data_IF_965720225962
#
_entry.id   IF_965720225962
#
_cell.length_a   1.000
_cell.length_b   1.000
_cell.length_c   1.000
_cell.angle_alpha   90.00
_cell.angle_beta   90.00
_cell.angle_gamma   90.00
#
_symmetry.space_group_name_H-M   'P 1'
#
loop_
_entity.id
_entity.type
_entity.pdbx_description
1 polymer ?
#
# COMPACT_ATOMS: atom_id res chain seq x y z
N UNK A 1 25.11 38.30 -36.77
CA UNK A 1 24.47 37.93 -37.52
C UNK A 1 25.10 36.01 -37.88
N UNK A 2 24.94 35.27 -37.13
CA UNK A 2 23.28 35.13 -36.90
C UNK A 2 23.83 33.09 -36.29
N UNK A 3 23.42 32.91 -34.96
CA UNK A 3 22.85 31.62 -34.67
C UNK A 3 23.20 29.91 -34.92
N UNK A 4 24.07 29.15 -34.13
CA UNK A 4 23.23 28.78 -33.16
C UNK A 4 22.62 27.68 -33.93
N UNK A 5 23.01 26.14 -33.30
CA UNK A 5 22.25 24.73 -33.32
C UNK A 5 22.62 23.44 -32.41
N UNK A 6 23.41 24.18 -31.03
CA UNK A 6 23.20 23.17 -29.94
C UNK A 6 22.07 21.96 -30.14
N UNK A 7 22.14 20.94 -30.61
CA UNK A 7 21.65 19.70 -30.23
C UNK A 7 21.64 19.19 -29.17
N UNK A 8 20.99 20.20 -27.92
CA UNK A 8 20.91 19.39 -26.74
C UNK A 8 19.38 18.48 -26.51
N UNK A 9 19.72 16.88 -26.58
CA UNK A 9 18.62 16.08 -26.57
C UNK A 9 18.03 15.73 -24.94
N UNK A 10 17.03 16.79 -24.60
CA UNK A 10 16.56 16.90 -23.76
C UNK A 10 15.39 15.39 -23.60
N UNK A 11 15.83 14.39 -23.06
CA UNK A 11 14.92 12.94 -22.42
C UNK A 11 14.11 13.40 -21.75
N UNK A 12 12.63 13.46 -21.86
CA UNK A 12 11.70 14.15 -20.84
C UNK A 12 12.04 12.70 -20.01
N UNK A 13 11.18 12.66 -18.64
CA UNK A 13 11.07 12.38 -17.50
C UNK A 13 9.96 12.39 -18.28
N UNK A 14 9.38 10.88 -18.14
CA UNK A 14 8.31 10.22 -18.09
C UNK A 14 7.76 10.18 -16.20
N UNK A 15 7.48 10.90 -15.86
CA UNK A 15 6.15 10.50 -14.65
C UNK A 15 4.81 9.93 -14.99
N UNK A 16 5.11 8.61 -14.55
CA UNK A 16 3.70 7.70 -14.39
C UNK A 16 2.67 8.95 -13.36
N UNK A 17 1.98 9.86 -14.01
CA UNK A 17 1.22 10.08 -13.28
C UNK A 17 0.22 8.80 -12.99
N UNK A 18 -0.04 7.97 -12.51
CA UNK A 18 -0.98 6.77 -12.24
C UNK A 18 -2.01 7.45 -11.27
N UNK A 19 -3.00 8.33 -12.11
CA UNK A 19 -4.01 8.67 -12.11
C UNK A 19 -4.82 8.03 -10.41
N UNK A 20 -5.46 9.63 -10.31
CA UNK A 20 -6.32 9.44 -8.82
C UNK A 20 -7.88 8.25 -9.09
N UNK A 21 -7.10 7.48 -8.27
CA UNK A 21 -8.36 6.39 -8.17
C UNK A 21 -9.67 7.15 -7.27
N UNK A 22 -10.63 6.89 -7.97
CA UNK A 22 -11.60 7.52 -7.78
C UNK A 22 -12.16 7.55 -6.27
N UNK A 23 -13.46 8.47 -5.65
CA UNK A 23 -13.73 8.26 -4.82
C UNK A 23 -14.66 6.88 -4.28
N UNK A 24 -14.63 5.90 -3.71
CA UNK A 24 -15.06 4.93 -3.50
C UNK A 24 -15.72 4.63 -2.36
N UNK A 25 -17.36 5.06 -2.48
CA UNK A 25 -18.55 4.35 -1.22
C UNK A 25 -17.80 3.58 -0.60
N UNK A 26 -17.45 3.99 0.66
CA UNK A 26 -17.38 2.63 1.84
C UNK A 26 -18.68 1.80 1.79
N UNK A 27 -17.75 0.32 1.51
CA UNK A 27 -19.28 -0.34 1.70
C UNK A 27 -18.60 -0.73 3.57
N UNK A 28 -19.93 -1.17 4.67
CA UNK A 28 -20.21 -2.08 5.83
C UNK A 28 -18.88 -2.80 5.69
N UNK A 29 -18.06 -3.07 4.85
CA UNK A 29 -16.82 -4.13 5.56
C UNK A 29 -15.28 -3.48 5.50
N UNK A 30 -14.99 -3.50 6.43
CA UNK A 30 -13.73 -3.06 6.62
C UNK A 30 -12.37 -3.78 5.22
N UNK A 31 -13.04 -5.01 4.80
CA UNK A 31 -12.11 -5.54 3.41
C UNK A 31 -12.85 -5.26 2.56
N UNK A 32 -12.16 -5.36 1.56
CA UNK A 32 -13.08 -5.72 0.28
C UNK A 32 -11.46 -6.14 -0.49
N UNK A 33 -12.62 -7.78 -1.55
CA UNK A 33 -11.77 -8.66 -2.09
C UNK A 33 -11.84 -8.21 -3.42
N UNK A 34 -11.26 -8.50 -4.53
CA UNK A 34 -11.37 -8.52 -5.97
C UNK A 34 -10.37 -9.43 -6.91
N UNK A 35 -10.78 -10.40 -7.50
CA UNK A 35 -10.17 -11.20 -8.77
C UNK A 35 -9.84 -10.01 -9.66
N UNK A 36 -8.66 -10.32 -10.38
CA UNK A 36 -8.35 -9.82 -11.62
C UNK A 36 -7.51 -10.67 -11.86
N UNK A 37 -7.54 -10.98 -13.25
CA UNK A 37 -7.10 -11.96 -14.00
C UNK A 37 -6.76 -13.75 -12.97
N UNK A 38 -4.64 -13.77 -12.56
CA UNK A 38 -5.03 -14.69 -12.13
C UNK A 38 -4.17 -13.68 -10.51
N UNK A 39 -4.23 -12.71 -10.20
CA UNK A 39 -3.83 -11.89 -9.15
C UNK A 39 -5.11 -11.62 -8.26
N UNK A 40 -5.26 -12.01 -6.71
CA UNK A 40 -6.02 -11.26 -5.91
C UNK A 40 -5.71 -10.04 -5.31
N UNK A 41 -6.86 -9.03 -5.26
CA UNK A 41 -6.55 -7.85 -4.88
C UNK A 41 -7.16 -7.68 -3.44
N UNK A 42 -6.61 -7.08 -2.47
CA UNK A 42 -7.23 -6.99 -1.39
C UNK A 42 -7.10 -5.23 -0.64
N UNK A 43 -8.11 -5.08 -0.65
CA UNK A 43 -8.11 -3.70 -0.31
C UNK A 43 -8.50 -3.46 1.56
N UNK A 44 -7.89 -3.34 2.52
CA UNK A 44 -8.46 -2.96 3.86
C UNK A 44 -7.97 -1.73 4.31
N UNK A 45 -8.99 -1.55 5.36
CA UNK A 45 -9.55 0.05 6.31
C UNK A 45 -9.48 -0.24 7.33
N UNK A 46 -8.99 0.53 8.32
CA UNK A 46 -8.68 0.31 9.77
C UNK A 46 -8.06 1.80 10.36
N UNK A 47 -7.96 1.36 11.37
CA UNK A 47 -8.17 2.77 12.59
C UNK A 47 -6.82 2.18 13.78
N UNK A 48 -6.04 3.39 13.79
CA UNK A 48 -4.94 2.74 14.96
C UNK A 48 -5.29 3.70 16.24
N UNK A 49 -5.00 3.70 17.38
CA UNK A 49 -5.41 4.45 18.12
C UNK A 49 -4.29 4.81 18.78
N UNK A 50 -2.92 5.21 18.40
CA UNK A 50 -1.30 5.40 18.48
C UNK A 50 -0.93 6.38 17.80
N UNK A 51 0.18 6.86 18.22
CA UNK A 51 0.74 8.30 17.92
C UNK A 51 1.03 7.93 16.20
N UNK A 52 1.16 8.54 15.02
CA UNK A 52 1.55 8.50 13.87
C UNK A 52 3.05 7.70 13.48
N UNK A 53 3.93 7.96 14.42
CA UNK A 53 5.38 7.13 13.80
C UNK A 53 5.09 5.59 14.92
N UNK A 54 4.38 5.43 15.77
CA UNK A 54 3.67 3.94 16.46
C UNK A 54 2.98 3.47 15.42
N UNK A 55 2.32 3.99 14.72
CA UNK A 55 1.06 3.82 13.84
C UNK A 55 1.83 2.96 12.52
N UNK A 56 3.04 3.85 11.96
CA UNK A 56 3.49 3.65 10.78
C UNK A 56 4.27 2.20 10.96
N UNK A 57 5.05 2.28 12.80
CA UNK A 57 5.66 0.82 13.12
C UNK A 57 5.07 -0.42 12.48
N UNK A 58 3.68 -0.09 13.33
CA UNK A 58 2.36 -0.77 13.67
C UNK A 58 2.31 -1.34 12.06
N UNK A 59 1.57 -0.62 11.25
CA UNK A 59 1.49 -1.03 9.93
C UNK A 59 2.48 -2.04 9.04
N UNK A 60 3.63 -1.20 9.76
CA UNK A 60 5.24 -1.48 8.52
C UNK A 60 5.15 -3.36 8.73
N UNK A 61 5.47 -3.29 10.34
CA UNK A 61 5.45 -4.78 10.83
C UNK A 61 3.90 -5.50 10.76
N UNK A 62 3.01 -5.64 10.55
CA UNK A 62 1.77 -6.01 10.05
C UNK A 62 1.55 -6.59 8.51
N UNK A 63 2.19 -5.26 7.67
CA UNK A 63 2.49 -5.76 6.28
C UNK A 63 3.37 -6.73 5.95
N UNK A 64 4.74 -7.07 6.65
CA UNK A 64 5.39 -8.20 6.55
C UNK A 64 4.93 -9.02 6.69
N UNK A 65 4.39 -9.39 7.92
CA UNK A 65 3.56 -10.42 8.48
C UNK A 65 2.79 -11.18 7.32
N UNK A 66 1.92 -10.14 6.77
CA UNK A 66 1.41 -10.68 5.39
C UNK A 66 1.81 -10.95 4.47
N UNK A 67 2.95 -10.60 4.11
CA UNK A 67 3.90 -10.99 3.10
C UNK A 67 4.47 -12.14 3.82
N UNK A 68 4.75 -12.54 4.45
CA UNK A 68 5.43 -14.53 5.15
C UNK A 68 4.28 -15.12 5.01
N UNK A 69 2.95 -14.90 5.72
CA UNK A 69 2.01 -16.09 5.75
C UNK A 69 1.12 -16.50 4.31
N UNK A 70 1.23 -14.59 3.47
CA UNK A 70 0.92 -15.51 2.14
C UNK A 70 1.88 -16.39 1.60
N UNK A 71 3.29 -16.32 1.84
CA UNK A 71 4.36 -16.84 1.41
C UNK A 71 4.05 -18.50 1.78
N UNK A 72 4.34 -18.30 3.35
CA UNK A 72 4.17 -19.83 3.44
C UNK A 72 2.61 -20.35 3.34
N UNK A 73 1.74 -19.56 2.71
CA UNK A 73 0.18 -20.68 2.17
C UNK A 73 0.42 -20.78 0.61
N UNK A 74 2.21 -20.79 0.10
CA UNK A 74 2.20 -20.87 -1.39
C UNK A 74 2.06 -19.90 -2.37
N UNK A 75 1.36 -18.52 -2.10
CA UNK A 75 1.46 -17.53 -2.46
C UNK A 75 2.53 -16.55 -3.34
N UNK A 76 2.49 -15.91 -3.73
CA UNK A 76 3.32 -15.03 -4.39
C UNK A 76 3.10 -13.88 -4.07
N UNK A 77 3.82 -12.61 -3.70
CA UNK A 77 3.60 -11.43 -3.48
C UNK A 77 3.92 -10.59 -4.88
N UNK A 78 2.50 -9.83 -5.39
CA UNK A 78 2.54 -9.10 -6.35
C UNK A 78 3.60 -7.44 -5.61
N UNK A 79 2.76 -6.85 -4.72
CA UNK A 79 2.49 -5.83 -4.03
C UNK A 79 1.97 -5.34 -2.85
N UNK A 80 2.53 -4.95 -2.09
CA UNK A 80 1.63 -4.69 -0.76
C UNK A 80 1.93 -3.31 -0.35
N UNK A 81 1.31 -2.62 -0.70
CA UNK A 81 0.95 -0.96 0.15
C UNK A 81 0.00 -0.80 0.70
N UNK A 82 0.50 0.35 1.86
CA UNK A 82 -0.36 1.16 3.05
C UNK A 82 -0.56 2.30 3.01
N UNK A 83 -1.17 3.20 2.83
CA UNK A 83 -1.25 4.74 3.55
C UNK A 83 -1.75 5.14 4.44
N UNK A 84 -0.78 5.28 5.23
CA UNK A 84 -1.02 6.13 6.83
C UNK A 84 -1.38 7.60 7.10
N UNK A 85 -2.61 7.72 7.58
CA UNK A 85 -3.15 9.06 7.36
C UNK A 85 -3.25 9.99 8.63
N UNK A 86 -2.78 10.81 9.07
CA UNK A 86 -3.13 11.40 10.42
C UNK A 86 -3.22 13.08 9.78
N UNK A 87 -4.27 13.52 10.33
CA UNK A 87 -3.93 14.86 10.50
C UNK A 87 -3.98 15.71 8.93
N UNK A 88 -4.84 14.87 7.91
CA UNK A 88 -4.48 15.41 6.89
C UNK A 88 -3.45 15.23 6.26
N UNK A 89 -2.53 14.47 6.51
CA UNK A 89 -1.24 13.79 5.83
C UNK A 89 -1.50 12.55 5.55
N UNK A 90 -0.65 11.93 4.61
CA UNK A 90 0.00 10.82 4.14
C UNK A 90 0.41 10.58 4.08
N UNK A 91 1.17 9.45 4.22
CA UNK A 91 2.48 8.28 3.96
C UNK A 91 2.16 7.07 3.48
N UNK A 92 3.24 7.02 2.46
CA UNK A 92 2.94 5.57 1.97
C UNK A 92 4.47 4.90 2.31
N UNK A 93 4.06 3.10 2.62
CA UNK A 93 4.60 2.22 3.62
C UNK A 93 4.17 1.36 2.03
N UNK A 94 5.59 0.35 1.44
CA UNK A 94 5.25 -0.33 -0.04
C UNK A 94 6.43 -1.53 0.55
N UNK A 95 5.16 -2.54 0.01
CA UNK A 95 6.49 -4.29 0.39
C UNK A 95 6.68 -4.53 -0.89
N UNK A 96 7.62 -4.97 -1.89
CA UNK A 96 7.94 -5.47 -2.99
C UNK A 96 9.36 -6.39 -3.06
N UNK A 97 9.52 -7.20 -4.13
CA UNK A 97 10.50 -7.99 -4.20
C UNK A 97 11.83 -6.85 -3.53
N UNK A 98 11.75 -5.91 -3.91
CA UNK A 98 12.90 -5.24 -3.52
C UNK A 98 13.40 -4.80 -2.55
N UNK A 99 12.60 -5.15 -1.85
CA UNK A 99 12.66 -4.78 -0.16
C UNK A 99 11.48 -4.27 0.71
N UNK A 100 11.63 -3.32 1.93
CA UNK A 100 10.92 -2.46 2.25
C UNK A 100 10.90 -1.06 2.09
N UNK A 101 9.88 -0.01 1.32
CA UNK A 101 10.41 0.85 1.78
C UNK A 101 9.18 2.02 2.12
N UNK A 102 9.92 2.94 3.16
CA UNK A 102 8.86 4.27 3.71
C UNK A 102 9.06 5.69 3.13
N UNK A 103 8.16 6.17 2.66
CA UNK A 103 8.50 7.75 3.18
C UNK A 103 8.69 8.13 4.40
N UNK A 104 9.95 8.78 5.06
CA UNK A 104 10.33 9.34 5.97
C UNK A 104 9.03 10.43 6.04
N UNK A 105 8.06 10.52 7.09
CA UNK A 105 7.54 11.83 7.53
C UNK A 105 7.60 12.06 8.82
N UNK A 106 7.05 12.88 9.90
CA UNK A 106 6.80 13.18 10.96
C UNK A 106 5.42 14.20 10.91
N UNK A 107 4.39 13.62 11.37
CA UNK A 107 2.97 13.88 11.04
C UNK A 107 2.63 13.67 12.25
N UNK A 108 2.31 14.61 13.29
CA UNK A 108 1.86 15.65 14.43
C UNK A 108 0.44 14.19 14.47
N UNK A 109 -0.05 13.72 15.47
CA UNK A 109 -1.44 13.15 15.37
C UNK A 109 -1.42 11.60 17.01
N UNK A 110 -2.44 12.08 17.46
CA UNK A 110 -2.85 10.71 18.64
C UNK A 110 -3.19 9.62 18.41
N UNK A 111 -3.92 9.39 16.74
CA UNK A 111 -4.17 8.07 15.85
C UNK A 111 -3.88 8.55 14.51
N UNK A 112 -4.31 8.01 14.00
CA UNK A 112 -3.61 7.28 12.66
C UNK A 112 -5.30 6.65 11.62
N UNK A 113 -5.71 6.68 10.74
CA UNK A 113 -6.18 5.40 9.79
C UNK A 113 -5.29 5.06 8.90
N UNK A 114 -5.36 3.90 8.37
CA UNK A 114 -4.49 3.35 7.16
C UNK A 114 -5.47 2.59 6.18
N UNK A 115 -5.25 3.01 5.02
CA UNK A 115 -5.73 1.68 4.17
C UNK A 115 -4.03 0.80 3.77
N UNK A 116 -4.73 -0.48 3.28
CA UNK A 116 -3.49 -1.39 2.85
C UNK A 116 -3.94 -1.85 1.62
N UNK A 117 -3.38 -2.24 1.03
CA UNK A 117 -3.74 -2.90 -0.16
C UNK A 117 -2.71 -4.00 -0.67
N UNK A 118 -3.12 -5.43 -0.83
CA UNK A 118 -2.51 -6.61 -0.94
C UNK A 118 -3.00 -7.15 -2.40
N UNK A 119 -1.56 -7.45 -3.05
CA UNK A 119 -1.89 -8.09 -4.72
C UNK A 119 -0.77 -9.05 -4.50
N UNK A 120 -1.24 -10.39 -4.61
CA UNK A 120 -1.21 -11.41 -4.40
C UNK A 120 -1.40 -12.92 -5.86
N UNK A 121 -1.24 -13.87 -5.97
CA UNK A 121 -0.95 -15.00 -6.95
C UNK A 121 -1.20 -16.23 -5.78
N UNK A 122 -1.86 -17.08 -6.29
CA UNK A 122 -1.75 -18.14 -6.05
C UNK A 122 -2.06 -18.34 -4.50
N UNK A 123 -3.02 -17.65 -4.27
CA UNK A 123 -3.87 -17.85 -2.60
C UNK A 123 -5.23 -17.42 -3.77
N UNK A 124 -6.44 -18.01 -2.50
CA UNK A 124 -7.63 -18.04 -2.69
C UNK A 124 -8.02 -16.30 -1.90
N UNK A 125 -9.01 -16.15 -1.93
CA UNK A 125 -9.98 -14.87 -1.64
C UNK A 125 -10.21 -15.05 0.34
N UNK A 126 -10.24 -16.52 0.35
CA UNK A 126 -10.52 -16.31 2.00
C UNK A 126 -9.46 -16.87 2.56
N UNK A 127 -8.24 -17.37 1.93
CA UNK A 127 -7.17 -17.04 2.67
C UNK A 127 -6.73 -16.07 2.98
N UNK A 128 -6.19 -15.43 1.78
CA UNK A 128 -6.12 -13.66 1.87
C UNK A 128 -6.77 -13.03 2.89
N UNK A 129 -8.38 -13.58 2.75
CA UNK A 129 -9.25 -12.52 3.94
C UNK A 129 -8.86 -13.02 5.46
N UNK A 130 -8.43 -14.11 5.81
CA UNK A 130 -8.15 -15.16 7.01
C UNK A 130 -6.89 -14.02 7.47
N UNK A 131 -5.80 -14.36 6.66
CA UNK A 131 -4.33 -13.81 6.91
C UNK A 131 -4.61 -11.97 7.42
N UNK A 132 -5.01 -11.36 6.66
CA UNK A 132 -5.37 -9.93 7.06
C UNK A 132 -6.13 -9.48 7.91
N UNK A 133 -7.00 -10.54 8.48
CA UNK A 133 -7.99 -10.48 9.67
C UNK A 133 -7.22 -10.97 10.63
N UNK A 134 -6.69 -12.01 10.38
CA UNK A 134 -5.29 -12.54 11.30
C UNK A 134 -4.46 -11.45 12.04
N UNK A 135 -3.95 -10.97 11.23
CA UNK A 135 -3.19 -9.81 11.60
C UNK A 135 -2.96 -8.25 12.02
N UNK A 136 -4.11 -7.77 11.44
CA UNK A 136 -5.28 -6.62 11.63
C UNK A 136 -6.82 -7.22 12.18
N UNK A 137 -6.76 -7.37 13.55
CA UNK A 137 -7.67 -7.73 14.52
C UNK A 137 -8.75 -6.28 14.45
N UNK A 138 -10.17 -6.67 14.58
CA UNK A 138 -11.08 -5.79 14.64
C UNK A 138 -10.96 -4.66 15.66
#
# INVERSE_FOLDING_TARGET
>A
MDRNDSHEHHHSHNHHEHEQVGHVHLPEDRISISTHEESIIAVFKSHIAAPYQEAVGIVGRGMKNVAEEVVENGGIIGHIKSFVIAEGERCMISISDAGTEAQEKHIPGESANFELVVIVFHVDEDTLRGIIHSIFPE
#
